data_IF_467805140111
#
_entry.id   IF_467805140111
#
_cell.length_a   1.000
_cell.length_b   1.000
_cell.length_c   1.000
_cell.angle_alpha   90.00
_cell.angle_beta   90.00
_cell.angle_gamma   90.00
#
_symmetry.space_group_name_H-M   'P 1'
#
loop_
_entity.id
_entity.type
_entity.pdbx_description
1 polymer ?
#
# COMPACT_ATOMS: atom_id res chain seq x y z
N UNK A 1 -0.91 -13.33 16.15
CA UNK A 1 -1.75 -12.39 15.61
C UNK A 1 -2.01 -12.88 13.95
N UNK A 2 -3.40 -12.70 13.63
CA UNK A 2 -3.56 -12.82 12.56
C UNK A 2 -4.35 -11.52 11.78
N UNK A 3 -4.12 -11.42 10.20
CA UNK A 3 -4.61 -9.82 9.48
C UNK A 3 -5.29 -10.04 8.76
N UNK A 4 -6.85 -10.39 8.66
CA UNK A 4 -7.69 -11.40 7.65
C UNK A 4 -8.09 -10.34 6.43
N UNK A 5 -7.72 -9.01 7.53
CA UNK A 5 -8.42 -7.65 6.62
C UNK A 5 -7.40 -7.44 5.37
N UNK A 6 -5.94 -7.30 5.73
CA UNK A 6 -5.07 -6.83 5.03
C UNK A 6 -5.01 -7.08 3.49
N UNK A 7 -4.49 -6.15 2.72
CA UNK A 7 -4.98 -6.78 1.02
C UNK A 7 -3.23 -6.17 0.70
N UNK A 8 -2.86 -7.32 -0.09
CA UNK A 8 -1.49 -6.62 -0.75
C UNK A 8 -1.58 -5.42 -1.69
N UNK A 9 -0.84 -4.57 -1.89
CA UNK A 9 -1.02 -3.25 -2.41
C UNK A 9 -0.33 -4.16 -3.83
N UNK A 10 -0.45 -2.73 -5.14
CA UNK A 10 -0.16 -3.49 -6.11
C UNK A 10 1.64 -3.91 -6.54
N UNK A 11 2.55 -3.35 -5.71
CA UNK A 11 4.09 -3.53 -5.27
C UNK A 11 4.05 -4.83 -5.11
N UNK A 12 3.10 -4.75 -3.56
CA UNK A 12 3.15 -6.65 -3.50
C UNK A 12 2.96 -7.31 -3.98
N UNK A 13 1.93 -7.11 -4.80
CA UNK A 13 1.19 -7.97 -5.58
C UNK A 13 2.33 -9.15 -6.68
N UNK A 14 3.45 -7.57 -6.76
CA UNK A 14 3.69 -8.05 -8.20
C UNK A 14 5.39 -8.87 -7.58
N UNK A 15 5.88 -8.62 -6.60
CA UNK A 15 6.84 -9.16 -6.07
C UNK A 15 6.28 -10.95 -5.16
N UNK A 16 4.46 -10.87 -4.56
CA UNK A 16 4.56 -12.00 -4.80
C UNK A 16 4.63 -13.34 -5.66
N UNK A 17 4.12 -12.34 -6.84
CA UNK A 17 3.47 -13.37 -8.01
C UNK A 17 5.36 -13.96 -8.73
N UNK A 18 6.08 -12.97 -8.25
CA UNK A 18 7.41 -13.36 -9.10
C UNK A 18 8.00 -13.95 -7.88
N UNK A 19 7.74 -13.92 -7.20
CA UNK A 19 8.31 -15.15 -5.95
C UNK A 19 8.00 -16.41 -5.96
N UNK A 20 6.21 -16.70 -6.16
CA UNK A 20 5.82 -17.51 -6.00
C UNK A 20 5.78 -18.25 -7.93
N UNK A 21 6.27 -17.40 -8.98
CA UNK A 21 6.47 -18.05 -9.88
C UNK A 21 8.19 -18.87 -10.56
N UNK A 22 8.77 -18.36 -9.59
CA UNK A 22 10.47 -19.11 -8.95
C UNK A 22 9.97 -19.78 -7.48
N UNK A 23 9.11 -20.06 -7.35
CA UNK A 23 9.49 -21.37 -6.12
C UNK A 23 9.85 -20.72 -4.62
N UNK A 24 10.01 -19.50 -4.82
CA UNK A 24 10.16 -18.69 -3.73
C UNK A 24 8.92 -18.96 -2.54
N UNK A 25 8.83 -19.50 -1.80
CA UNK A 25 7.12 -19.83 -0.97
C UNK A 25 7.45 -19.58 0.44
N UNK A 26 8.61 -19.45 1.23
CA UNK A 26 8.80 -19.83 2.04
C UNK A 26 9.71 -18.77 2.79
N UNK A 27 10.18 -18.04 3.93
CA UNK A 27 10.91 -17.24 4.08
C UNK A 27 12.18 -17.70 4.29
N UNK A 28 12.49 -19.04 4.00
CA UNK A 28 13.62 -19.51 4.07
C UNK A 28 14.41 -19.58 2.65
N UNK A 29 13.33 -19.71 1.69
CA UNK A 29 13.25 -19.77 0.47
C UNK A 29 14.09 -18.10 0.14
N UNK A 30 13.89 -17.22 0.91
CA UNK A 30 14.74 -15.55 0.98
C UNK A 30 16.11 -15.72 0.97
N UNK A 31 16.69 -16.22 -0.45
CA UNK A 31 18.29 -16.37 -0.05
C UNK A 31 18.56 -15.12 -1.30
N UNK A 32 19.48 -14.02 -0.82
CA UNK A 32 19.63 -13.03 -1.63
C UNK A 32 20.27 -13.43 -2.96
N UNK A 33 20.96 -14.90 -3.72
CA UNK A 33 21.78 -15.72 -5.01
C UNK A 33 20.06 -15.90 -5.56
N UNK A 34 19.17 -16.62 -5.12
CA UNK A 34 18.06 -16.73 -5.35
C UNK A 34 17.18 -15.67 -5.92
N UNK A 35 16.99 -15.02 -5.19
CA UNK A 35 16.27 -13.43 -5.46
C UNK A 35 16.69 -12.96 -6.30
N UNK A 36 18.23 -12.47 -6.44
CA UNK A 36 18.87 -11.96 -7.57
C UNK A 36 18.78 -12.58 -8.77
N UNK A 37 18.63 -13.88 -8.73
CA UNK A 37 18.85 -14.34 -10.56
C UNK A 37 16.88 -14.68 -10.47
N UNK A 38 16.38 -14.68 -9.87
CA UNK A 38 14.66 -14.35 -10.08
C UNK A 38 14.56 -13.55 -10.94
N UNK A 39 15.37 -12.23 -10.28
CA UNK A 39 15.44 -10.58 -10.74
C UNK A 39 16.16 -10.40 -12.35
N UNK A 40 16.66 -11.70 -12.39
CA UNK A 40 18.36 -11.14 -13.67
C UNK A 40 18.93 -10.22 -13.30
N UNK A 41 19.84 -9.87 -12.35
CA UNK A 41 20.54 -9.31 -11.69
C UNK A 41 21.72 -10.01 -10.69
N UNK A 42 22.73 -9.35 -11.43
CA UNK A 42 24.36 -9.54 -10.77
C UNK A 42 24.32 -9.72 -8.91
N UNK A 43 24.64 -10.02 -8.43
CA UNK A 43 24.89 -10.05 -6.77
C UNK A 43 26.32 -10.36 -7.02
N UNK A 44 27.32 -9.05 -6.07
CA UNK A 44 28.59 -9.29 -5.99
C UNK A 44 28.25 -8.87 -4.49
N UNK A 45 29.91 -9.24 -3.83
CA UNK A 45 30.37 -8.81 -2.68
C UNK A 45 32.12 -8.37 -2.76
N UNK A 46 32.10 -7.57 -2.35
CA UNK A 46 33.50 -6.65 -2.55
C UNK A 46 33.85 -6.21 -0.96
N UNK A 47 34.82 -5.30 -1.23
CA UNK A 47 35.28 -4.47 -0.15
C UNK A 47 35.36 -2.95 -0.08
N UNK A 48 34.08 -2.78 -0.24
CA UNK A 48 33.43 -1.08 -0.80
C UNK A 48 32.36 -1.03 -0.11
N UNK A 49 31.94 0.20 -0.37
CA UNK A 49 30.31 0.57 0.03
C UNK A 49 29.38 0.08 -0.59
N UNK A 50 28.31 -0.55 -0.22
CA UNK A 50 27.22 -0.96 -1.04
C UNK A 50 26.82 -0.31 -1.98
N UNK A 51 26.52 -0.28 -3.32
CA UNK A 51 25.60 0.10 -4.13
C UNK A 51 25.54 -0.43 -5.44
N UNK A 52 24.35 -0.28 -6.16
CA UNK A 52 24.03 -0.47 -7.83
C UNK A 52 24.06 0.00 -8.56
N UNK A 53 24.58 -0.78 -9.45
CA UNK A 53 24.31 0.13 -11.07
C UNK A 53 23.57 -0.74 -11.81
N UNK A 54 22.05 0.15 -12.48
CA UNK A 54 20.74 -0.21 -12.91
C UNK A 54 21.37 -0.22 -14.27
N UNK A 55 21.92 -0.10 -14.87
CA UNK A 55 22.16 -0.37 -16.96
C UNK A 55 22.95 -1.69 -16.82
N UNK A 56 23.95 -2.18 -16.09
CA UNK A 56 24.82 -3.14 -15.77
C UNK A 56 23.59 -4.45 -14.82
N UNK A 57 22.74 -3.93 -14.49
CA UNK A 57 21.72 -4.56 -13.75
C UNK A 57 22.84 -5.49 -12.64
N UNK A 58 23.57 -5.09 -11.59
CA UNK A 58 24.40 -5.50 -10.90
C UNK A 58 24.40 -4.79 -9.05
N UNK A 59 23.90 -5.63 -7.96
CA UNK A 59 24.42 -4.94 -6.79
C UNK A 59 25.72 -5.62 -6.08
N UNK A 60 26.72 -4.70 -5.58
CA UNK A 60 27.75 -4.93 -4.83
C UNK A 60 27.41 -4.62 -3.81
N UNK A 61 27.42 -5.65 -2.71
CA UNK A 61 27.43 -6.01 -0.94
C UNK A 61 28.46 -5.81 -0.52
N UNK A 62 28.82 -5.14 1.37
CA UNK A 62 29.89 -5.31 1.34
C UNK A 62 30.50 -6.60 2.53
N UNK A 63 31.52 -7.20 2.23
CA UNK A 63 31.62 -8.35 2.69
C UNK A 63 31.81 -8.39 3.88
N UNK A 64 31.85 -7.41 4.44
CA UNK A 64 31.52 -6.90 6.37
C UNK A 64 31.01 -7.09 6.74
N UNK A 65 30.03 -6.89 5.88
CA UNK A 65 28.51 -6.78 6.79
C UNK A 65 28.06 -7.38 7.39
N UNK A 66 26.83 -7.32 8.59
CA UNK A 66 26.39 -8.47 8.96
C UNK A 66 25.41 -9.43 8.85
N UNK A 67 25.28 -9.91 8.37
CA UNK A 67 24.44 -11.15 7.18
C UNK A 67 22.49 -9.91 7.53
N UNK A 68 22.17 -9.66 8.59
CA UNK A 68 20.96 -8.96 8.77
C UNK A 68 20.89 -7.32 7.74
N UNK A 69 22.39 -7.05 7.79
CA UNK A 69 22.26 -5.89 7.56
C UNK A 69 22.60 -5.81 5.82
N UNK A 70 23.33 -6.39 5.42
CA UNK A 70 23.67 -6.59 3.99
C UNK A 70 21.90 -7.28 3.29
N UNK A 71 21.68 -7.97 3.91
CA UNK A 71 20.03 -8.46 3.51
C UNK A 71 18.89 -6.76 3.73
N UNK A 72 19.08 -5.80 4.34
CA UNK A 72 18.57 -4.61 3.94
C UNK A 72 18.86 -4.00 2.94
N UNK A 73 20.09 -3.86 3.37
CA UNK A 73 20.58 -3.64 1.93
C UNK A 73 20.30 -4.17 0.60
N UNK A 74 20.83 -5.33 0.18
CA UNK A 74 20.05 -5.91 -0.74
C UNK A 74 18.72 -5.45 -1.66
N UNK A 75 18.06 -5.92 -0.60
CA UNK A 75 15.99 -5.74 -1.00
C UNK A 75 16.22 -4.18 -1.29
N UNK A 76 17.14 -3.02 -0.59
CA UNK A 76 17.00 -1.92 -1.12
C UNK A 76 17.62 -1.33 -2.19
N UNK A 77 18.68 -2.04 -2.76
CA UNK A 77 19.56 -1.66 -3.83
C UNK A 77 19.35 -2.50 -4.55
N UNK A 78 18.13 -3.65 -4.62
CA UNK A 78 17.30 -4.46 -5.77
C UNK A 78 16.14 -3.53 -6.15
N UNK A 79 15.38 -2.36 -5.19
CA UNK A 79 14.64 -1.75 -5.97
C UNK A 79 15.09 -0.71 -7.07
N UNK A 80 16.26 -0.07 -6.66
CA UNK A 80 16.98 0.75 -7.76
C UNK A 80 17.25 0.10 -8.72
N UNK A 81 17.66 -0.99 -8.84
CA UNK A 81 17.77 -1.60 -10.19
C UNK A 81 16.79 -2.22 -10.99
N UNK A 82 15.60 -2.37 -10.48
CA UNK A 82 14.24 -2.81 -11.20
C UNK A 82 13.27 -1.86 -11.79
N UNK A 83 13.38 -0.37 -10.29
CA UNK A 83 12.39 0.36 -11.01
C UNK A 83 12.75 1.74 -10.96
N UNK A 84 14.35 2.05 -10.75
CA UNK A 84 14.86 3.49 -11.00
C UNK A 84 15.62 3.97 -12.24
N UNK A 85 15.40 4.75 -12.79
CA UNK A 85 16.89 5.31 -13.81
C UNK A 85 16.90 6.68 -13.49
N UNK A 86 18.08 7.12 -13.97
CA UNK A 86 19.01 7.96 -14.13
C UNK A 86 20.38 7.82 -12.66
N UNK A 87 20.88 8.52 -13.11
CA UNK A 87 21.66 9.01 -12.18
C UNK A 87 21.35 10.03 -10.73
N UNK A 88 21.45 9.60 -9.53
CA UNK A 88 21.36 10.12 -7.86
C UNK A 88 21.97 11.37 -8.18
N UNK A 89 23.16 11.51 -8.33
CA UNK A 89 24.36 12.19 -8.23
C UNK A 89 23.84 13.70 -8.82
N UNK A 90 23.07 13.74 -9.69
CA UNK A 90 22.62 14.36 -10.82
C UNK A 90 21.34 14.86 -10.51
N UNK A 91 20.18 14.08 -10.02
CA UNK A 91 19.25 13.99 -10.20
C UNK A 91 18.72 15.31 -8.89
N UNK A 92 17.47 15.81 -8.94
CA UNK A 92 17.05 16.90 -8.14
C UNK A 92 16.65 16.35 -7.10
N UNK A 93 16.55 16.99 -5.90
CA UNK A 93 15.97 16.12 -4.40
C UNK A 93 14.42 15.60 -4.76
N UNK A 94 13.90 16.80 -5.20
CA UNK A 94 12.51 15.86 -4.86
C UNK A 94 12.26 14.21 -5.25
N UNK A 95 12.89 14.09 -6.92
CA UNK A 95 12.75 13.01 -7.33
C UNK A 95 13.46 12.12 -6.76
N UNK A 96 14.56 12.10 -6.17
CA UNK A 96 15.98 11.42 -5.46
C UNK A 96 15.20 11.23 -4.49
N UNK A 97 14.10 11.80 -3.22
CA UNK A 97 13.70 11.43 -2.24
C UNK A 97 12.79 10.88 -2.35
N UNK A 98 11.67 11.02 -3.93
CA UNK A 98 11.08 9.62 -3.89
C UNK A 98 11.17 8.43 -4.60
N UNK A 99 12.76 8.66 -5.22
CA UNK A 99 13.14 6.91 -5.13
C UNK A 99 13.42 6.82 -3.61
N UNK A 100 14.45 6.87 -2.97
CA UNK A 100 14.22 6.85 -1.76
C UNK A 100 13.13 6.35 -0.93
N UNK A 101 12.12 6.58 -0.97
CA UNK A 101 11.07 6.66 -0.58
C UNK A 101 10.06 4.92 -0.94
N UNK A 102 10.35 5.20 -2.25
CA UNK A 102 9.94 3.91 -2.87
C UNK A 102 10.70 2.77 -2.75
N UNK A 103 11.69 2.89 -2.67
CA UNK A 103 13.36 2.08 -1.81
C UNK A 103 12.97 1.46 -0.57
N UNK A 104 12.72 2.24 0.06
CA UNK A 104 12.28 1.95 1.16
C UNK A 104 10.87 1.25 1.66
N UNK A 105 9.89 1.65 0.81
CA UNK A 105 8.52 0.39 0.73
C UNK A 105 8.73 -0.52 -0.23
N UNK A 106 9.53 -0.69 -0.98
CA UNK A 106 10.08 -2.13 -1.63
C UNK A 106 10.42 -3.01 -0.60
N UNK A 107 11.63 -2.47 -0.19
CA UNK A 107 12.64 -3.00 0.85
C UNK A 107 11.40 -3.79 1.96
N UNK A 108 10.63 -3.25 2.29
CA UNK A 108 9.90 -4.10 3.70
C UNK A 108 9.10 -5.23 2.56
N UNK A 109 8.25 -4.91 1.61
CA UNK A 109 7.56 -6.06 1.08
C UNK A 109 8.34 -6.85 0.72
N UNK A 110 9.61 -6.58 -0.32
CA UNK A 110 10.56 -7.62 -1.12
C UNK A 110 10.92 -8.46 0.23
N UNK A 111 11.30 -7.96 1.46
CA UNK A 111 11.88 -8.69 2.70
C UNK A 111 11.04 -9.76 3.10
N UNK A 112 9.99 -9.05 3.35
CA UNK A 112 8.82 -9.83 4.44
C UNK A 112 7.62 -10.09 3.48
N UNK A 113 7.54 -10.70 2.50
CA UNK A 113 6.36 -10.62 1.57
C UNK A 113 4.48 -10.96 2.36
N UNK A 114 3.76 -9.99 2.39
CA UNK A 114 2.58 -10.24 3.27
C UNK A 114 2.22 -11.97 2.81
N UNK A 115 2.09 -12.24 2.10
CA UNK A 115 1.69 -13.97 1.87
C UNK A 115 2.11 -15.06 2.19
N UNK A 116 3.47 -14.61 3.06
CA UNK A 116 4.53 -15.40 3.98
C UNK A 116 4.38 -15.02 4.84
N UNK A 117 3.72 -13.87 5.76
CA UNK A 117 3.66 -13.40 7.07
C UNK A 117 2.16 -14.02 7.32
N UNK A 118 1.52 -14.41 6.84
CA UNK A 118 -0.04 -14.45 6.36
C UNK A 118 -0.02 -16.20 7.06
N UNK A 119 0.90 -16.73 6.79
CA UNK A 119 1.00 -18.11 7.32
C UNK A 119 1.92 -18.28 8.58
N UNK A 120 2.10 -17.88 9.24
CA UNK A 120 3.09 -17.83 10.25
C UNK A 120 2.23 -17.65 11.46
N UNK A 121 2.56 -18.46 12.49
CA UNK A 121 2.26 -18.35 14.03
C UNK A 121 2.61 -16.79 14.54
N UNK A 122 2.82 -15.86 14.20
CA UNK A 122 3.10 -14.77 14.79
C UNK A 122 3.02 -14.59 16.36
N UNK A 123 3.52 -14.48 17.09
CA UNK A 123 3.15 -13.71 18.45
C UNK A 123 2.48 -12.86 18.88
N UNK A 124 1.34 -12.92 19.95
CA UNK A 124 0.52 -11.40 20.24
C UNK A 124 1.19 -10.22 21.33
N UNK A 125 2.49 -11.00 21.60
CA UNK A 125 2.64 -9.89 22.17
C UNK A 125 3.85 -8.89 21.40
N UNK A 126 3.83 -8.35 21.39
CA UNK A 126 4.41 -7.02 19.85
C UNK A 126 5.67 -7.04 20.19
N UNK A 127 6.56 -7.24 21.21
CA UNK A 127 7.85 -7.09 20.77
C UNK A 127 8.57 -8.36 20.89
N UNK A 128 7.81 -9.37 20.82
CA UNK A 128 7.99 -11.20 20.59
C UNK A 128 7.73 -11.44 19.42
N UNK A 129 6.58 -10.45 18.57
CA UNK A 129 6.35 -10.41 17.20
C UNK A 129 7.07 -9.74 16.35
N UNK A 130 8.00 -8.70 16.99
CA UNK A 130 8.85 -8.12 16.10
C UNK A 130 10.25 -8.50 16.13
N UNK A 131 10.52 -9.55 17.51
CA UNK A 131 11.69 -10.76 17.05
C UNK A 131 11.83 -11.65 16.54
N UNK A 132 10.48 -12.12 16.19
CA UNK A 132 9.72 -13.21 15.31
C UNK A 132 10.39 -13.38 14.05
N UNK A 133 9.52 -12.08 13.44
CA UNK A 133 9.52 -11.70 12.42
C UNK A 133 10.96 -11.53 11.62
N UNK A 134 11.61 -10.76 12.83
CA UNK A 134 13.27 -10.01 11.96
C UNK A 134 14.03 -11.90 12.15
N UNK A 135 13.66 -12.66 13.48
CA UNK A 135 14.40 -13.88 13.09
C UNK A 135 14.10 -14.63 11.73
N UNK A 136 12.98 -14.92 11.42
CA UNK A 136 12.10 -16.19 10.84
C UNK A 136 12.69 -14.99 9.38
N UNK A 137 12.99 -13.57 9.10
CA UNK A 137 13.46 -13.02 7.74
C UNK A 137 14.74 -12.59 7.32
N UNK A 138 15.40 -12.69 8.70
CA UNK A 138 17.07 -12.74 8.82
C UNK A 138 17.51 -10.93 8.24
N UNK A 139 15.93 -9.99 9.14
CA UNK A 139 16.27 -8.99 8.89
C UNK A 139 16.61 -8.36 10.49
N UNK A 140 17.32 -6.57 10.24
CA UNK A 140 16.56 -6.00 11.69
C UNK A 140 15.62 -5.60 12.36
N UNK A 141 15.48 -5.44 13.55
CA UNK A 141 14.38 -6.03 14.19
C UNK A 141 14.08 -4.36 14.07
N UNK A 142 14.37 -3.73 13.90
CA UNK A 142 13.93 -2.11 13.25
C UNK A 142 13.02 -2.42 12.31
N UNK A 143 13.25 -2.80 10.97
CA UNK A 143 12.40 -3.40 9.74
C UNK A 143 11.39 -4.32 9.91
N UNK A 144 11.63 -4.94 11.11
CA UNK A 144 10.39 -5.77 11.03
C UNK A 144 9.56 -5.41 12.17
N UNK A 145 10.04 -4.22 12.92
CA UNK A 145 8.93 -3.21 13.38
C UNK A 145 8.07 -2.54 12.79
N UNK A 146 9.20 -1.63 11.70
CA UNK A 146 8.31 -0.83 10.44
C UNK A 146 7.00 -1.70 9.89
N UNK A 147 7.71 -2.88 9.60
CA UNK A 147 6.38 -3.38 8.49
C UNK A 147 5.10 -4.37 9.68
N UNK A 148 5.62 -4.94 10.69
CA UNK A 148 4.70 -5.12 11.72
C UNK A 148 3.43 -3.77 11.53
N UNK A 149 4.02 -2.76 12.06
CA UNK A 149 3.06 -1.32 12.34
C UNK A 149 2.37 -0.90 10.50
N UNK A 150 3.00 -1.31 9.93
CA UNK A 150 2.21 -0.75 8.43
C UNK A 150 1.13 -2.21 8.44
N UNK A 151 1.26 -3.18 8.46
CA UNK A 151 0.26 -4.38 8.56
C UNK A 151 -1.01 -4.11 9.33
N UNK A 152 -0.62 -3.79 10.74
CA UNK A 152 -1.08 -3.51 11.69
C UNK A 152 -2.95 -2.11 11.29
N UNK A 153 -1.47 -1.20 10.93
CA UNK A 153 -2.21 0.17 10.04
C UNK A 153 -2.98 -0.03 9.16
N UNK A 154 -3.30 -0.78 8.03
CA UNK A 154 -3.67 -0.97 6.87
C UNK A 154 -4.86 -2.82 7.38
N UNK A 155 -4.35 -3.08 8.35
CA UNK A 155 -5.63 -3.90 8.59
C UNK A 155 -6.68 -3.12 9.78
N UNK A 156 -6.29 -1.94 10.27
CA UNK A 156 -7.03 -1.20 11.73
C UNK A 156 -7.90 -0.87 10.44
N UNK A 157 -7.61 0.13 9.42
CA UNK A 157 -7.88 1.03 8.68
C UNK A 157 -9.44 0.03 8.04
N UNK A 158 -8.29 -1.02 7.19
CA UNK A 158 -9.43 -2.07 6.49
C UNK A 158 -11.00 -2.46 7.38
N UNK A 159 -10.48 -2.91 8.83
CA UNK A 159 -11.56 -2.70 10.12
C UNK A 159 -12.64 -1.80 9.94
N UNK A 160 -12.03 -0.32 10.78
CA UNK A 160 -12.39 0.82 10.74
C UNK A 160 -13.45 1.27 9.63
N UNK A 161 -13.26 0.61 8.58
CA UNK A 161 -14.02 1.25 7.37
C UNK A 161 -15.46 -0.20 7.15
N UNK A 162 -15.33 -1.27 6.80
CA UNK A 162 -16.45 -1.97 7.40
C UNK A 162 -17.21 -1.84 8.53
N UNK A 163 -16.78 -1.67 9.49
CA UNK A 163 -17.47 -1.55 10.85
C UNK A 163 -18.26 -0.22 11.12
N UNK A 164 -17.77 0.96 10.21
CA UNK A 164 -19.06 1.74 9.94
C UNK A 164 -20.45 1.54 9.23
N UNK A 165 -21.05 0.85 9.60
CA UNK A 165 -22.71 1.05 9.93
C UNK A 165 -23.16 1.30 10.66
N UNK A 166 -24.86 2.52 10.76
CA UNK A 166 -24.80 3.36 11.30
C UNK A 166 -24.63 3.50 12.83
N UNK A 167 -24.06 4.01 13.18
CA UNK A 167 -23.66 4.23 14.93
C UNK A 167 -24.67 5.73 15.37
N UNK A 168 -25.88 5.32 15.72
CA UNK A 168 -26.31 6.56 16.49
C UNK A 168 -25.56 7.65 17.06
N UNK A 169 -25.47 8.75 16.14
CA UNK A 169 -25.34 10.15 16.95
C UNK A 169 -23.90 10.26 17.82
N UNK A 170 -22.86 10.86 17.28
CA UNK A 170 -21.83 11.57 18.43
C UNK A 170 -22.03 12.65 16.81
N UNK A 171 -22.51 13.63 17.80
CA UNK A 171 -21.75 15.37 17.30
C UNK A 171 -20.00 15.67 17.31
N UNK A 172 -20.21 15.87 16.49
CA UNK A 172 -18.88 16.20 16.00
C UNK A 172 -18.39 17.81 16.89
N UNK A 173 -17.28 17.90 17.89
CA UNK A 173 -16.63 18.81 18.47
C UNK A 173 -15.29 19.15 17.70
N UNK A 174 -14.93 20.60 16.95
CA UNK A 174 -13.62 20.27 16.14
C UNK A 174 -13.45 20.87 15.03
N UNK A 175 -13.78 22.42 14.60
CA UNK A 175 -13.56 23.42 13.26
C UNK A 175 -12.78 22.45 12.30
N UNK A 176 -13.35 23.33 10.66
CA UNK A 176 -13.30 23.91 9.74
C UNK A 176 -12.39 22.54 8.75
N UNK A 177 -13.36 21.66 8.31
CA UNK A 177 -13.28 21.39 6.93
C UNK A 177 -15.34 21.55 6.61
N UNK A 178 -15.60 22.54 6.85
CA UNK A 178 -17.09 22.59 6.56
C UNK A 178 -17.30 23.75 5.70
N UNK A 179 -17.55 23.22 4.34
CA UNK A 179 -18.54 24.41 3.62
C UNK A 179 -17.91 23.66 1.89
N UNK A 180 -17.33 22.82 1.62
CA UNK A 180 -17.74 21.73 0.55
C UNK A 180 -18.92 21.65 0.19
N UNK A 181 -19.59 22.77 -0.66
CA UNK A 181 -20.86 22.41 -0.81
C UNK A 181 -20.78 21.82 -2.26
N UNK A 182 -20.15 20.99 -2.50
CA UNK A 182 -19.35 20.40 -4.10
C UNK A 182 -19.50 19.01 -3.81
N UNK A 183 -19.79 18.20 -4.21
CA UNK A 183 -19.33 16.56 -4.53
C UNK A 183 -17.72 16.56 -4.72
N UNK A 184 -16.88 16.34 -3.98
CA UNK A 184 -15.47 15.90 -3.94
C UNK A 184 -14.81 14.51 -3.38
N UNK A 185 -13.69 14.56 -4.42
CA UNK A 185 -13.22 13.28 -3.81
C UNK A 185 -11.58 13.38 -3.44
N UNK A 186 -11.06 12.84 -2.37
CA UNK A 186 -9.72 12.82 -2.03
C UNK A 186 -9.33 11.77 -2.21
N UNK A 187 -7.19 11.75 -2.17
CA UNK A 187 -6.76 10.79 -1.87
C UNK A 187 -5.58 10.45 -0.69
N UNK A 188 -6.03 9.33 -0.13
CA UNK A 188 -4.87 9.35 1.28
C UNK A 188 -3.93 8.26 0.58
N UNK A 189 -2.92 8.41 0.92
CA UNK A 189 -1.73 7.57 0.51
C UNK A 189 -1.22 7.24 2.00
N UNK A 190 -0.88 6.13 2.24
CA UNK A 190 -0.58 5.28 3.69
C UNK A 190 0.73 5.63 3.45
N UNK A 191 1.47 6.84 4.66
CA UNK A 191 2.97 7.10 4.68
C UNK A 191 3.63 5.59 4.41
N UNK A 192 3.59 5.15 4.74
CA UNK A 192 4.25 3.53 4.86
C UNK A 192 4.12 2.82 3.46
N UNK A 193 3.53 3.07 2.54
CA UNK A 193 2.83 2.30 1.43
C UNK A 193 4.43 2.85 0.30
N UNK A 194 4.08 2.11 -1.04
CA UNK A 194 4.34 2.77 -2.05
C UNK A 194 3.42 3.90 -2.59
N UNK A 195 4.08 4.95 -2.91
CA UNK A 195 3.16 6.80 -3.52
C UNK A 195 2.99 6.55 -4.65
N UNK A 196 2.87 5.30 -5.23
CA UNK A 196 2.36 5.69 -6.92
C UNK A 196 0.72 5.50 -6.99
N UNK A 197 -0.03 4.85 -5.87
CA UNK A 197 -1.48 5.06 -5.61
C UNK A 197 -1.78 4.85 -4.51
N UNK A 198 -3.11 6.06 -4.42
CA UNK A 198 -3.55 6.13 -2.98
C UNK A 198 -4.23 4.53 -2.69
N UNK A 199 -3.47 4.66 -1.22
CA UNK A 199 -4.31 3.43 -0.35
C UNK A 199 -5.59 3.52 -0.36
N UNK A 200 -6.39 4.56 -0.43
CA UNK A 200 -7.88 5.05 -0.32
C UNK A 200 -8.61 6.62 -1.24
N UNK A 201 -9.74 6.05 -1.43
CA UNK A 201 -10.09 7.22 -1.84
C UNK A 201 -11.43 7.18 -1.09
N UNK A 202 -11.36 8.90 -0.61
CA UNK A 202 -12.50 9.07 0.48
C UNK A 202 -13.59 10.42 -1.06
N UNK A 203 -14.53 10.44 -0.44
CA UNK A 203 -15.76 10.37 -1.19
C UNK A 203 -16.49 11.87 0.07
N UNK A 204 -16.45 13.05 -0.50
CA UNK A 204 -17.97 13.53 0.36
C UNK A 204 -18.72 14.10 -1.14
N UNK A 205 -20.14 13.45 -1.09
CA UNK A 205 -20.89 13.67 -1.89
C UNK A 205 -21.81 14.66 -1.51
N UNK A 206 -22.67 15.48 -2.18
CA UNK A 206 -23.25 16.36 -1.41
C UNK A 206 -24.82 15.92 -1.64
N UNK A 207 -26.03 16.64 -1.00
CA UNK A 207 -27.01 16.20 -1.05
C UNK A 207 -27.67 15.93 -2.27
N UNK A 208 -27.55 17.03 -3.15
CA UNK A 208 -28.09 17.29 -4.48
C UNK A 208 -27.85 16.31 -5.48
N UNK A 209 -26.29 15.83 -5.60
CA UNK A 209 -25.71 14.77 -6.21
C UNK A 209 -26.11 13.38 -5.43
N UNK A 210 -26.40 13.29 -4.31
CA UNK A 210 -26.37 11.85 -4.14
C UNK A 210 -28.24 11.68 -4.07
N UNK A 211 -29.47 12.48 -4.69
CA UNK A 211 -30.63 12.90 -4.31
C UNK A 211 -30.99 12.53 -5.86
N UNK A 212 -30.22 13.54 -6.60
CA UNK A 212 -30.30 13.47 -8.31
C UNK A 212 -30.03 12.67 -9.27
N UNK A 213 -28.87 12.37 -8.96
CA UNK A 213 -27.68 11.15 -10.01
C UNK A 213 -27.88 9.83 -9.94
N UNK A 214 -27.96 9.04 -10.56
CA UNK A 214 -27.64 7.28 -10.15
C UNK A 214 -26.32 7.14 -9.87
N UNK A 215 -25.71 7.62 -10.83
CA UNK A 215 -23.93 7.62 -10.76
C UNK A 215 -23.13 8.73 -10.41
N UNK A 216 -22.00 8.33 -9.99
CA UNK A 216 -20.70 8.85 -10.08
C UNK A 216 -19.73 8.57 -11.23
N UNK A 217 -19.14 9.76 -11.42
CA UNK A 217 -18.09 9.03 -13.14
C UNK A 217 -16.75 9.83 -12.64
N UNK A 218 -15.94 9.04 -12.38
CA UNK A 218 -14.33 9.90 -12.07
C UNK A 218 -13.43 8.88 -12.99
N UNK A 219 -11.68 9.91 -13.26
CA UNK A 219 -10.86 9.12 -13.90
C UNK A 219 -9.99 8.19 -12.79
N UNK A 220 -9.28 7.25 -12.87
CA UNK A 220 -8.31 6.73 -11.44
C UNK A 220 -7.09 7.64 -11.86
N UNK A 221 -7.13 8.32 -12.72
CA UNK A 221 -6.20 9.22 -13.35
C UNK A 221 -6.49 10.81 -13.18
N UNK A 222 -7.60 11.52 -12.55
CA UNK A 222 -7.76 12.56 -12.11
C UNK A 222 -7.22 13.49 -10.75
N UNK A 223 -6.31 15.06 -10.59
CA UNK A 223 -6.25 15.00 -9.88
C UNK A 223 -7.02 15.23 -8.20
N UNK A 224 -6.75 14.11 -7.43
CA UNK A 224 -7.78 14.45 -6.30
C UNK A 224 -6.55 14.75 -5.52
N UNK A 225 -7.46 16.25 -4.93
CA UNK A 225 -6.88 16.43 -3.39
C UNK A 225 -6.27 15.47 -2.31
N UNK A 226 -4.81 16.09 -1.99
CA UNK A 226 -4.37 15.16 -0.91
C UNK A 226 -5.32 15.35 0.64
N UNK A 227 -5.02 14.48 1.40
CA UNK A 227 -5.49 14.52 3.16
C UNK A 227 -4.56 13.41 3.59
N UNK A 228 -3.88 13.87 4.59
CA UNK A 228 -2.74 13.48 5.64
C UNK A 228 -3.55 12.93 6.86
N UNK A 229 -2.44 12.17 7.32
CA UNK A 229 -3.31 11.29 8.22
C UNK A 229 -3.62 12.00 9.35
N UNK A 230 -3.62 13.05 9.76
CA UNK A 230 -4.38 14.07 11.10
C UNK A 230 -5.65 14.60 10.24
N UNK A 231 -5.84 14.36 9.26
CA UNK A 231 -7.31 14.93 8.58
C UNK A 231 -8.42 13.81 8.29
N UNK A 232 -7.71 12.52 8.31
CA UNK A 232 -8.61 11.44 8.17
C UNK A 232 -9.87 11.10 9.67
N UNK A 233 -9.86 11.57 10.49
CA UNK A 233 -11.00 11.60 11.98
C UNK A 233 -12.08 12.54 11.33
N UNK A 234 -11.85 13.31 9.86
CA UNK A 234 -13.20 13.93 9.43
C UNK A 234 -13.87 13.14 8.67
N UNK A 235 -13.39 11.87 8.25
CA UNK A 235 -14.05 10.67 7.44
C UNK A 235 -13.98 9.37 8.36
N UNK A 236 -13.83 9.90 9.35
CA UNK A 236 -14.21 8.46 10.24
C UNK A 236 -15.42 7.41 10.14
N UNK A 237 -16.33 8.54 9.81
CA UNK A 237 -18.02 8.16 9.69
C UNK A 237 -18.53 7.52 8.71
N UNK A 238 -17.44 7.70 7.55
CA UNK A 238 -17.51 7.39 5.99
C UNK A 238 -17.89 5.86 5.97
N UNK A 239 -18.75 5.55 5.00
CA UNK A 239 -19.34 4.03 4.93
C UNK A 239 -18.63 3.83 3.61
N UNK A 240 -18.55 2.40 4.26
CA UNK A 240 -17.68 1.83 2.58
C UNK A 240 -18.42 1.81 1.85
N UNK A 241 -17.64 1.74 0.17
CA UNK A 241 -18.04 1.45 -0.29
C UNK A 241 -17.38 0.30 -1.26
N UNK A 242 -18.18 -1.07 -2.00
CA UNK A 242 -17.70 -2.56 -1.97
C UNK A 242 -18.17 -2.31 -3.37
N UNK A 243 -17.25 -3.40 -4.25
CA UNK A 243 -16.76 -3.12 -5.47
C UNK A 243 -18.06 -3.52 -6.19
N UNK A 244 -19.51 -4.36 -5.94
CA UNK A 244 -20.16 -4.28 -6.28
C UNK A 244 -21.22 -2.89 -6.39
N UNK A 245 -21.26 -1.80 -5.74
CA UNK A 245 -21.34 -0.34 -6.09
C UNK A 245 -20.49 0.53 -7.22
N UNK A 246 -19.22 -0.68 -7.79
CA UNK A 246 -18.74 0.11 -8.64
C UNK A 246 -18.68 -0.87 -9.98
N UNK A 247 -18.37 -0.03 -11.27
CA UNK A 247 -18.57 -0.66 -12.61
C UNK A 247 -16.94 0.27 -13.40
N UNK A 248 -16.39 -0.18 -14.15
CA UNK A 248 -15.78 0.25 -14.56
C UNK A 248 -15.99 0.18 -16.82
N UNK A 249 -16.30 1.47 -16.86
CA UNK A 249 -16.56 1.38 -18.32
C UNK A 249 -15.89 2.81 -18.76
N UNK A 250 -15.48 2.77 -20.12
CA UNK A 250 -14.48 3.90 -21.12
C UNK A 250 -13.54 4.40 -20.73
N UNK A 251 -13.13 3.77 -19.38
CA UNK A 251 -11.54 4.69 -19.00
C UNK A 251 -11.91 5.60 -17.85
N UNK A 252 -13.05 5.11 -17.09
CA UNK A 252 -13.80 5.69 -15.89
C UNK A 252 -14.54 4.54 -15.07
N UNK A 253 -13.83 5.33 -13.44
CA UNK A 253 -14.55 4.39 -12.68
C UNK A 253 -16.27 4.52 -12.39
N UNK A 254 -16.87 4.06 -12.35
CA UNK A 254 -18.76 4.52 -11.91
C UNK A 254 -19.05 3.49 -10.53
N UNK A 255 -19.43 4.61 -10.20
CA UNK A 255 -19.99 4.83 -8.57
C UNK A 255 -21.34 4.90 -8.78
N UNK A 256 -22.38 3.77 -8.25
CA UNK A 256 -23.47 4.00 -8.04
C UNK A 256 -24.27 4.41 -6.97
N UNK A 257 -24.75 5.53 -7.00
CA UNK A 257 -24.86 6.20 -5.70
C UNK A 257 -26.55 5.85 -5.42
N UNK A 258 -27.60 5.26 -5.92
CA UNK A 258 -28.36 5.00 -6.02
C UNK A 258 -28.23 3.75 -5.10
N UNK A 259 -27.55 3.01 -5.32
CA UNK A 259 -27.06 1.61 -4.42
C UNK A 259 -26.78 2.23 -2.89
N UNK A 260 -25.70 3.24 -3.13
CA UNK A 260 -25.26 3.14 -1.98
C UNK A 260 -26.13 4.03 -1.23
N UNK A 261 -26.68 5.08 -1.56
CA UNK A 261 -27.89 5.92 -0.91
C UNK A 261 -29.16 4.98 0.09
N UNK A 262 -29.46 4.00 -1.14
CA UNK A 262 -30.11 2.96 -0.84
C UNK A 262 -29.58 2.24 0.65
N UNK A 263 -28.86 1.64 0.34
CA UNK A 263 -28.25 0.81 1.33
C UNK A 263 -28.09 1.75 2.97
N UNK A 264 -27.29 2.82 2.58
CA UNK A 264 -27.25 3.71 3.57
C UNK A 264 -28.82 4.58 4.50
N UNK A 265 -29.28 4.48 3.93
CA UNK A 265 -30.61 4.93 3.82
C UNK A 265 -30.67 6.34 3.77
N UNK A 266 -29.54 7.01 3.15
CA UNK A 266 -29.51 8.83 3.01
C UNK A 266 -29.14 9.24 4.34
N UNK A 267 -28.22 8.33 5.02
CA UNK A 267 -27.70 9.10 6.24
C UNK A 267 -26.36 9.15 6.50
N UNK A 268 -26.06 9.19 5.34
CA UNK A 268 -24.39 9.86 4.95
C UNK A 268 -24.01 10.45 3.43
N UNK A 269 -23.33 11.55 3.73
CA UNK A 269 -22.42 11.79 2.39
C UNK A 269 -21.08 11.41 2.64
N UNK A 270 -20.22 10.81 3.51
CA UNK A 270 -19.18 10.50 3.12
C UNK A 270 -18.97 9.34 2.76
N UNK A 271 -18.37 8.76 2.19
CA UNK A 271 -17.51 7.64 1.95
C UNK A 271 -16.22 7.24 1.56
N UNK A 272 -15.80 5.74 1.56
CA UNK A 272 -14.48 5.33 1.33
C UNK A 272 -14.47 4.44 -0.01
N UNK A 273 -13.82 4.05 -0.21
CA UNK A 273 -13.19 3.27 -1.67
C UNK A 273 -11.58 2.61 -1.43
N UNK A 274 -11.58 1.70 -0.69
CA UNK A 274 -10.24 0.93 -0.43
C UNK A 274 -10.00 0.33 -1.55
N UNK A 275 -8.81 0.89 -1.80
CA UNK A 275 -8.04 0.52 -3.20
C UNK A 275 -8.31 -1.19 -3.69
N UNK A 276 -8.17 -2.09 -2.69
CA UNK A 276 -8.97 -3.42 -2.98
C UNK A 276 -10.14 -3.61 -3.48
N UNK A 277 -11.36 -2.60 -3.12
CA UNK A 277 -12.61 -2.60 -4.54
C UNK A 277 -12.51 -2.43 -5.42
N UNK A 278 -11.63 -1.13 -5.49
CA UNK A 278 -11.24 -0.39 -6.96
C UNK A 278 -10.44 -1.65 -8.04
N UNK A 279 -9.11 -2.26 -7.40
CA UNK A 279 -8.16 -3.24 -7.85
C UNK A 279 -9.72 -4.81 -8.25
N UNK A 280 -10.53 -5.04 -7.53
CA UNK A 280 -11.51 -6.44 -7.82
C UNK A 280 -12.28 -5.85 -9.65
N UNK A 281 -12.80 -4.50 -9.43
CA UNK A 281 -13.34 -3.69 -10.23
C UNK A 281 -12.73 -4.34 -11.26
N UNK A 282 -11.54 -3.68 -11.49
CA UNK A 282 -10.84 -3.30 -12.62
C UNK A 282 -10.28 -4.48 -13.07
N UNK A 283 -10.03 -5.96 -12.63
CA UNK A 283 -9.34 -6.81 -12.64
C UNK A 283 -10.70 -8.00 -13.58
N UNK A 284 -11.72 -7.40 -12.91
CA UNK A 284 -13.01 -8.27 -13.70
C UNK A 284 -13.19 -7.65 -15.14
N UNK A 285 -12.84 -6.21 -15.55
CA UNK A 285 -12.70 -5.78 -16.51
C UNK A 285 -11.83 -5.95 -17.55
N UNK A 286 -10.70 -6.91 -17.03
CA UNK A 286 -9.49 -7.37 -17.75
C UNK A 286 -8.23 -5.93 -17.61
N UNK A 287 -8.57 -5.25 -16.86
CA UNK A 287 -7.42 -3.77 -16.70
C UNK A 287 -6.70 -3.61 -15.34
N UNK A 288 -5.44 -3.89 -15.66
CA UNK A 288 -4.39 -4.25 -14.78
C UNK A 288 -3.79 -2.82 -13.97
N UNK A 289 -4.41 -2.69 -12.95
CA UNK A 289 -3.61 -1.48 -12.40
C UNK A 289 -2.30 -1.52 -12.32
#
# INVERSE_FOLDING_TARGET
MIFPNYYETTLEQWISDRYRSNQILLPEDLDLHRVSDTFLVDLQYDHCKPFSDNAEKVIFLNKRDPYPISRMIFFHELCHVLRHVGDQRRMNKLFKDGQEADANAFLLYASMPFFMISKLGIPDNQTDAIQYLATTFRIPPKLAKQRLKQIQRRELQSILFFSAAPTEQLEPVGEELSDAVETQIYAYYDPSGNLECPSQLLLHIDEQTLHTRDELQFSLDDHFAYIDESQLEVFADSQPVLHNDLDFRDGKVKLNLHRLASRYRYATQKFVIQTKELKTVLEFHGVCC
#
